data_IF_433439300188
#
_entry.id   IF_433439300188
#
_cell.length_a   1.000
_cell.length_b   1.000
_cell.length_c   1.000
_cell.angle_alpha   90.00
_cell.angle_beta   90.00
_cell.angle_gamma   90.00
#
_symmetry.space_group_name_H-M   'P 1'
#
loop_
_entity.id
_entity.type
_entity.pdbx_description
1 polymer ?
#
# COMPACT_ATOMS: atom_id res chain seq x y z
N UNK A 1 2.03 -13.91 -14.75
CA UNK A 1 1.52 -13.25 -13.02
C UNK A 1 1.11 -13.80 -12.34
N UNK A 2 1.28 -13.80 -10.95
CA UNK A 2 0.45 -14.74 -10.09
C UNK A 2 -0.10 -13.36 -9.06
N UNK A 3 -1.25 -13.45 -8.72
CA UNK A 3 -1.79 -13.00 -7.46
C UNK A 3 -1.64 -14.16 -6.17
N UNK A 4 -1.37 -13.64 -5.21
CA UNK A 4 -0.73 -14.54 -4.08
C UNK A 4 -1.24 -14.26 -3.12
N UNK A 5 -1.41 -14.97 -2.02
CA UNK A 5 -1.79 -14.48 -0.57
C UNK A 5 -0.95 -15.11 0.73
N UNK A 6 0.10 -14.48 0.96
CA UNK A 6 1.60 -14.60 1.31
C UNK A 6 2.08 -15.72 0.31
N UNK A 7 2.28 -17.40 0.83
CA UNK A 7 2.59 -17.92 -0.39
C UNK A 7 1.87 -18.67 -1.34
N UNK A 8 0.38 -18.73 -0.86
CA UNK A 8 -0.43 -19.34 -1.10
C UNK A 8 -1.19 -18.57 -2.39
N UNK A 9 -0.93 -19.34 -3.81
CA UNK A 9 -0.76 -18.28 -5.18
C UNK A 9 -2.47 -18.64 -5.51
N UNK A 10 -3.46 -17.01 -5.26
CA UNK A 10 -5.02 -17.62 -5.26
C UNK A 10 -5.31 -17.26 -6.92
N UNK A 11 -4.70 -16.77 -7.91
CA UNK A 11 -5.47 -16.67 -9.57
C UNK A 11 -3.99 -16.44 -10.15
N UNK A 12 -3.88 -16.78 -11.90
CA UNK A 12 -2.92 -16.68 -12.70
C UNK A 12 -3.46 -15.06 -13.57
N UNK A 13 -2.91 -14.15 -14.44
CA UNK A 13 -3.45 -13.48 -15.21
C UNK A 13 -1.98 -12.72 -15.68
N UNK A 14 -2.21 -12.14 -17.01
CA UNK A 14 -1.26 -11.47 -17.91
C UNK A 14 -1.70 -10.38 -17.40
N UNK A 15 -0.52 -8.97 -17.90
CA UNK A 15 -0.81 -7.94 -17.71
C UNK A 15 0.06 -7.27 -18.86
N UNK A 16 -0.49 -6.48 -19.66
CA UNK A 16 0.50 -6.06 -21.23
C UNK A 16 0.10 -4.86 -21.27
N UNK A 17 0.06 -3.91 -22.21
CA UNK A 17 -0.46 -2.56 -22.65
C UNK A 17 -1.75 -2.42 -22.50
N UNK A 18 -2.44 -3.90 -23.19
CA UNK A 18 -4.06 -3.43 -23.28
C UNK A 18 -4.58 -3.73 -22.08
N UNK A 19 -3.73 -3.99 -20.70
CA UNK A 19 -4.79 -4.26 -19.13
C UNK A 19 -4.21 -5.79 -18.98
N UNK A 20 -4.80 -5.67 -18.02
CA UNK A 20 -5.14 -6.96 -17.19
C UNK A 20 -6.52 -8.16 -17.91
N UNK A 21 -5.32 -9.46 -17.90
CA UNK A 21 -6.39 -10.24 -18.37
C UNK A 21 -5.88 -11.91 -17.27
N UNK A 22 -7.25 -11.97 -16.79
CA UNK A 22 -7.13 -13.09 -16.08
C UNK A 22 -7.50 -14.44 -16.96
N UNK A 23 -6.23 -15.57 -16.31
CA UNK A 23 -6.77 -16.38 -17.09
C UNK A 23 -6.77 -18.06 -16.40
N UNK A 24 -7.06 -18.05 -15.25
CA UNK A 24 -6.88 -19.02 -14.08
C UNK A 24 -7.27 -18.35 -12.42
N UNK A 25 -8.38 -19.54 -12.08
CA UNK A 25 -8.24 -19.30 -10.61
C UNK A 25 -7.42 -20.31 -9.75
N UNK A 26 -7.23 -20.49 -9.25
CA UNK A 26 -6.24 -21.38 -8.23
C UNK A 26 -7.03 -21.60 -6.69
N UNK A 27 -7.04 -20.45 -5.94
CA UNK A 27 -7.63 -20.46 -4.64
C UNK A 27 -8.82 -19.89 -4.56
N UNK A 28 -10.06 -20.57 -4.64
CA UNK A 28 -11.31 -19.26 -4.87
C UNK A 28 -11.89 -18.53 -3.61
N UNK A 29 -11.57 -19.72 -2.78
CA UNK A 29 -11.77 -19.10 -1.06
C UNK A 29 -10.86 -18.13 -0.44
N UNK A 30 -9.87 -17.78 -1.45
CA UNK A 30 -8.36 -16.93 -1.02
C UNK A 30 -8.79 -15.65 -2.30
N UNK A 31 -9.95 -15.77 -2.41
CA UNK A 31 -10.01 -14.51 -3.97
C UNK A 31 -10.16 -13.30 -2.45
N UNK A 32 -9.50 -12.35 -3.05
CA UNK A 32 -9.85 -10.92 -2.19
C UNK A 32 -11.27 -10.29 -1.75
N UNK A 33 -11.42 -10.20 -0.62
CA UNK A 33 -13.36 -10.05 -0.49
C UNK A 33 -13.90 -9.18 -1.24
N UNK A 34 -12.93 -7.69 -1.98
CA UNK A 34 -14.23 -7.03 -2.55
C UNK A 34 -14.42 -7.50 -4.19
N UNK A 35 -13.80 -8.97 -4.40
CA UNK A 35 -13.85 -9.74 -5.69
C UNK A 35 -14.59 -10.44 -5.48
N UNK A 36 -14.99 -11.27 -4.15
CA UNK A 36 -16.06 -12.68 -4.10
C UNK A 36 -16.82 -12.12 -5.09
N UNK A 37 -17.73 -10.65 -5.32
CA UNK A 37 -18.90 -11.08 -5.66
C UNK A 37 -19.05 -11.11 -7.72
N UNK A 38 -17.76 -10.79 -7.60
CA UNK A 38 -17.49 -10.24 -9.14
C UNK A 38 -15.81 -10.69 -9.61
N UNK A 39 -15.86 -11.13 -9.79
CA UNK A 39 -14.53 -11.52 -10.52
C UNK A 39 -14.05 -11.53 -11.98
N UNK A 40 -13.80 -10.58 -12.56
CA UNK A 40 -13.34 -10.58 -13.87
C UNK A 40 -12.58 -9.38 -14.24
N UNK A 41 -11.65 -9.18 -15.55
CA UNK A 41 -10.89 -8.43 -15.97
C UNK A 41 -10.65 -7.16 -15.13
N UNK A 42 -11.99 -6.09 -15.32
CA UNK A 42 -12.29 -5.33 -15.05
C UNK A 42 -12.29 -4.86 -13.51
N UNK A 43 -12.81 -5.50 -12.96
CA UNK A 43 -12.92 -5.66 -11.26
C UNK A 43 -11.71 -5.79 -10.90
N UNK A 44 -10.50 -6.84 -11.32
CA UNK A 44 -9.40 -7.04 -10.54
C UNK A 44 -8.24 -6.06 -11.23
N UNK A 45 -8.70 -5.13 -12.34
CA UNK A 45 -7.75 -4.13 -12.37
C UNK A 45 -8.24 -3.20 -12.05
N UNK A 46 -9.35 -2.68 -11.64
CA UNK A 46 -9.65 -2.06 -10.92
C UNK A 46 -9.48 -1.69 -9.21
N UNK A 47 -9.24 -3.33 -8.68
CA UNK A 47 -8.80 -3.51 -7.06
C UNK A 47 -7.12 -3.47 -7.11
N UNK A 48 -6.18 -3.63 -8.17
CA UNK A 48 -5.35 -3.27 -8.17
C UNK A 48 -4.65 -1.98 -8.44
N UNK A 49 -5.31 -1.34 -8.76
CA UNK A 49 -5.39 -0.05 -8.70
C UNK A 49 -5.79 0.53 -7.87
N UNK A 50 -6.74 0.46 -6.90
CA UNK A 50 -6.87 1.06 -5.80
C UNK A 50 -6.13 0.70 -4.68
N UNK A 51 -5.33 -0.68 -4.79
CA UNK A 51 -4.19 -0.25 -3.58
C UNK A 51 -2.70 0.25 -3.66
N UNK A 52 -3.14 1.02 -5.04
CA UNK A 52 -1.72 1.88 -5.60
C UNK A 52 -1.73 3.27 -4.44
N UNK A 53 -0.50 4.19 -4.97
CA UNK A 53 -1.08 5.68 -4.14
C UNK A 53 -1.75 6.43 -5.16
N UNK A 54 -2.96 6.90 -4.72
CA UNK A 54 -3.70 7.75 -5.75
C UNK A 54 -3.14 8.81 -6.33
N UNK A 55 -3.40 9.24 -7.51
CA UNK A 55 -2.67 10.56 -7.86
C UNK A 55 -3.03 11.55 -7.60
N UNK A 56 -4.52 11.75 -6.52
CA UNK A 56 -5.04 12.96 -6.06
C UNK A 56 -4.13 13.26 -4.55
N UNK A 57 -3.83 12.29 -3.77
CA UNK A 57 -3.08 12.56 -2.77
C UNK A 57 -2.41 13.76 -2.78
N UNK A 58 -2.77 14.39 -1.85
CA UNK A 58 -1.74 15.54 -1.75
C UNK A 58 -0.04 15.91 -2.01
N UNK A 59 0.55 16.67 -2.67
CA UNK A 59 1.49 16.97 -3.06
C UNK A 59 2.44 15.55 -3.45
N UNK A 60 1.81 14.72 -4.31
CA UNK A 60 2.17 13.64 -4.84
C UNK A 60 2.36 13.82 -6.00
N UNK A 61 1.19 14.99 -7.18
CA UNK A 61 1.87 15.09 -8.62
C UNK A 61 3.11 16.03 -8.40
N UNK A 62 3.24 16.73 -7.40
CA UNK A 62 4.89 17.46 -7.50
C UNK A 62 6.10 16.54 -7.29
N UNK A 63 5.74 15.35 -6.43
CA UNK A 63 6.71 14.60 -5.95
C UNK A 63 6.94 13.77 -7.06
N UNK A 64 6.01 12.73 -8.13
CA UNK A 64 5.96 12.83 -8.97
C UNK A 64 6.70 13.22 -10.24
N UNK A 65 6.18 14.67 -10.66
CA UNK A 65 7.65 15.34 -11.27
C UNK A 65 8.80 15.44 -10.97
N UNK A 66 9.19 16.15 -10.21
CA UNK A 66 10.24 15.84 -9.23
C UNK A 66 11.14 14.86 -9.55
N UNK A 67 11.00 13.54 -9.74
CA UNK A 67 11.45 12.67 -9.33
C UNK A 67 11.20 11.34 -10.70
N UNK A 68 10.17 11.77 -11.39
CA UNK A 68 9.93 11.46 -12.46
C UNK A 68 8.90 9.63 -12.33
N UNK A 69 8.00 9.59 -13.36
CA UNK A 69 6.75 8.10 -13.03
C UNK A 69 7.45 7.69 -12.54
N UNK A 70 8.28 6.99 -13.21
CA UNK A 70 8.63 5.26 -12.80
C UNK A 70 9.34 5.09 -11.54
N UNK A 71 9.18 6.27 -10.66
CA UNK A 71 9.64 6.12 -9.27
C UNK A 71 8.80 5.25 -8.30
N UNK A 72 7.30 5.85 -9.17
CA UNK A 72 6.24 5.54 -7.96
C UNK A 72 5.43 4.13 -8.39
N UNK A 73 5.28 3.28 -9.50
CA UNK A 73 5.07 2.18 -9.96
C UNK A 73 5.50 1.03 -9.07
N UNK A 74 4.70 0.65 -8.27
CA UNK A 74 5.09 -0.88 -7.39
C UNK A 74 5.27 -2.02 -8.27
N UNK A 75 6.20 -2.46 -7.99
CA UNK A 75 6.48 -3.85 -8.84
C UNK A 75 5.72 -5.40 -8.35
N UNK A 76 5.97 -5.07 -7.09
CA UNK A 76 5.08 -6.34 -6.55
C UNK A 76 3.85 -6.58 -5.83
N UNK A 77 3.50 -4.86 -5.80
CA UNK A 77 2.24 -4.81 -4.85
C UNK A 77 1.66 -5.24 -3.59
N UNK A 78 2.71 -5.62 -2.51
CA UNK A 78 3.44 -5.85 -1.57
C UNK A 78 2.61 -4.74 -0.19
N UNK A 79 2.12 -5.08 0.50
CA UNK A 79 1.33 -3.80 1.40
C UNK A 79 1.55 -4.04 2.82
N UNK A 80 1.65 -3.16 3.68
CA UNK A 80 1.71 -3.35 4.99
C UNK A 80 0.15 -3.20 5.97
N UNK A 81 -1.00 -3.05 4.49
CA UNK A 81 -1.92 -3.43 5.14
C UNK A 81 -2.63 -4.72 4.97
N UNK A 82 -2.41 -5.51 3.82
CA UNK A 82 -2.99 -6.55 3.66
C UNK A 82 -1.70 -7.75 3.08
N UNK A 83 -1.90 -8.98 2.81
CA UNK A 83 -0.84 -9.81 2.51
C UNK A 83 -0.84 -10.67 1.30
N UNK A 84 -2.01 -9.68 0.43
CA UNK A 84 -1.86 -10.03 -1.15
C UNK A 84 -0.72 -9.42 -1.64
N UNK A 85 0.09 -9.93 -3.05
CA UNK A 85 0.67 -9.21 -3.54
C UNK A 85 1.42 -9.71 -5.22
N UNK A 86 1.77 -9.09 -5.91
CA UNK A 86 1.88 -9.86 -7.14
C UNK A 86 3.39 -10.62 -7.02
N UNK A 87 3.06 -11.66 -7.56
CA UNK A 87 4.66 -12.47 -8.24
C UNK A 87 4.63 -12.67 -9.86
N UNK A 88 5.72 -11.67 -10.20
CA UNK A 88 6.21 -11.70 -11.57
C UNK A 88 7.70 -12.24 -12.06
N UNK A 89 8.24 -12.92 -11.46
CA UNK A 89 9.19 -13.84 -11.32
C UNK A 89 9.51 -14.71 -9.89
N UNK A 90 10.35 -15.56 -9.56
CA UNK A 90 10.91 -16.26 -8.88
C UNK A 90 10.75 -16.01 -7.09
N UNK A 91 10.20 -14.54 -7.48
CA UNK A 91 10.05 -14.35 -6.34
C UNK A 91 9.73 -14.72 -4.83
N UNK A 92 9.84 -14.86 -3.52
CA UNK A 92 9.43 -15.62 -2.14
C UNK A 92 8.67 -14.70 -1.67
N UNK A 93 7.93 -15.08 -0.70
CA UNK A 93 7.17 -14.09 0.24
C UNK A 93 8.08 -13.35 1.30
N UNK A 94 9.01 -14.49 1.91
CA UNK A 94 9.84 -13.83 2.83
C UNK A 94 10.96 -12.45 2.09
N UNK A 95 10.96 -12.75 1.19
CA UNK A 95 11.76 -11.64 0.76
C UNK A 95 11.07 -10.09 -0.19
N UNK A 96 9.97 -10.25 0.22
CA UNK A 96 8.91 -9.09 -0.13
C UNK A 96 8.00 -8.40 0.67
N UNK A 97 8.17 -9.75 1.73
CA UNK A 97 7.18 -9.13 2.84
C UNK A 97 7.65 -7.75 4.03
N UNK A 98 7.15 -6.74 3.77
CA UNK A 98 7.15 -5.55 4.62
C UNK A 98 7.28 -5.87 6.03
N UNK A 99 6.51 -6.53 6.60
CA UNK A 99 6.76 -6.98 8.31
C UNK A 99 7.77 -7.71 8.79
N UNK A 100 8.22 -8.67 7.86
CA UNK A 100 9.36 -8.84 8.11
C UNK A 100 10.77 -8.55 7.80
N UNK A 101 10.83 -7.34 7.18
CA UNK A 101 12.14 -6.94 6.43
C UNK A 101 12.30 -5.47 6.56
N UNK A 102 13.30 -4.81 6.14
CA UNK A 102 13.60 -3.08 5.70
C UNK A 102 13.08 -3.03 4.70
N UNK A 103 12.91 -2.38 4.46
CA UNK A 103 12.05 -1.33 3.44
C UNK A 103 12.90 -0.04 3.07
N UNK A 104 12.86 0.40 1.56
CA UNK A 104 13.53 1.64 1.21
C UNK A 104 12.09 2.86 2.09
N UNK A 105 12.59 3.98 2.89
CA UNK A 105 11.95 5.25 3.59
C UNK A 105 12.22 6.29 2.32
N UNK A 106 12.83 6.67 1.21
CA UNK A 106 13.09 7.58 0.33
C UNK A 106 11.04 7.90 -0.14
N UNK A 107 10.59 7.32 -0.50
CA UNK A 107 9.56 7.12 -1.25
C UNK A 107 8.38 7.65 -0.32
N UNK A 108 8.01 7.40 0.68
CA UNK A 108 7.22 7.88 2.32
C UNK A 108 7.89 9.13 2.63
N UNK A 109 9.23 9.48 2.58
CA UNK A 109 9.93 10.51 3.12
C UNK A 109 9.50 11.87 2.30
N UNK A 110 9.42 11.27 0.68
CA UNK A 110 9.38 12.28 -0.50
C UNK A 110 7.53 12.53 -0.01
N UNK A 111 6.61 11.81 0.37
CA UNK A 111 5.30 11.74 0.08
C UNK A 111 4.50 12.29 1.56
N UNK A 112 5.44 13.39 1.96
CA UNK A 112 5.01 13.90 3.63
C UNK A 112 5.57 15.50 3.85
N UNK A 113 6.25 15.33 4.08
CA UNK A 113 7.13 16.61 3.91
C UNK A 113 8.55 16.61 4.32
N UNK A 114 9.70 18.02 3.80
CA UNK A 114 9.32 18.75 2.91
C UNK A 114 8.74 18.24 1.53
N UNK A 115 8.46 16.88 1.04
CA UNK A 115 7.91 16.89 -0.29
C UNK A 115 9.59 16.50 -1.26
N UNK A 116 10.43 16.60 -0.40
CA UNK A 116 11.81 16.52 -1.24
C UNK A 116 12.76 15.74 -0.20
N UNK A 117 13.28 14.68 -0.92
CA UNK A 117 14.41 13.94 -0.64
C UNK A 117 15.83 14.16 -1.65
N UNK A 118 16.74 14.05 -1.00
CA UNK A 118 18.30 13.99 -1.84
C UNK A 118 18.05 12.62 -3.50
N UNK A 119 17.84 11.74 -3.22
CA UNK A 119 17.02 11.04 -4.34
C UNK A 119 16.43 9.70 -3.57
N UNK A 120 15.29 8.88 -4.84
CA UNK A 120 14.53 7.72 -5.03
C UNK A 120 15.80 6.56 -4.73
N UNK A 121 15.79 5.40 -4.10
CA UNK A 121 17.15 4.79 -3.94
C UNK A 121 16.27 3.18 -5.03
N UNK A 122 14.84 2.93 -4.65
CA UNK A 122 14.18 1.76 -5.32
C UNK A 122 12.34 2.44 -5.05
N UNK A 123 12.05 1.52 -5.94
CA UNK A 123 10.58 1.11 -5.31
C UNK A 123 10.18 0.30 -4.73
N UNK A 124 10.89 -0.06 -3.90
CA UNK A 124 10.76 -1.09 -2.91
C UNK A 124 10.20 -0.51 -1.70
N UNK A 125 9.12 0.07 -1.55
CA UNK A 125 8.34 0.92 -0.54
C UNK A 125 7.12 0.31 -0.43
N UNK A 126 6.52 0.11 1.19
CA UNK A 126 4.80 0.06 1.06
C UNK A 126 4.40 1.21 1.12
N UNK A 127 4.84 2.80 0.82
CA UNK A 127 4.28 4.17 0.43
C UNK A 127 3.34 3.81 -1.16
N UNK A 128 3.82 3.34 -1.94
CA UNK A 128 3.49 2.67 -3.23
C UNK A 128 2.02 2.07 -3.09
N UNK A 129 1.45 1.32 -2.06
CA UNK A 129 0.85 0.40 -2.20
C UNK A 129 -0.48 0.94 -0.67
N UNK A 130 0.00 2.18 -0.62
CA UNK A 130 -1.14 3.13 0.82
C UNK A 130 -2.10 3.92 -0.39
N UNK A 131 -3.24 3.78 0.41
CA UNK A 131 -3.75 4.50 -0.55
C UNK A 131 -5.34 5.75 0.85
N UNK A 132 -5.82 6.63 0.23
CA UNK A 132 -6.05 7.67 0.43
C UNK A 132 -5.46 8.84 -0.10
N UNK A 133 -5.88 9.93 0.21
CA UNK A 133 -6.19 11.68 -0.14
C UNK A 133 -5.14 12.25 0.71
N UNK A 134 -5.11 12.21 2.17
CA UNK A 134 -4.27 12.80 2.81
C UNK A 134 -3.11 12.37 3.31
N UNK A 135 -2.32 13.17 3.68
CA UNK A 135 -0.52 13.00 3.54
C UNK A 135 -0.48 11.82 4.47
N UNK A 136 0.28 10.98 4.27
CA UNK A 136 0.87 9.54 5.01
C UNK A 136 1.86 9.31 4.25
N UNK A 137 2.50 8.40 5.38
CA UNK A 137 4.38 7.37 5.45
C UNK A 137 4.09 6.34 6.02
N UNK A 138 4.59 5.22 5.44
CA UNK A 138 4.95 4.33 6.31
C UNK A 138 6.45 4.44 7.51
N UNK A 139 6.48 4.95 8.46
CA UNK A 139 7.72 4.79 9.24
C UNK A 139 8.22 3.63 9.98
N UNK A 140 9.53 2.60 9.48
CA UNK A 140 10.17 1.67 10.52
C UNK A 140 10.62 2.34 11.51
N UNK A 141 10.60 1.19 12.49
CA UNK A 141 11.55 1.61 13.95
C UNK A 141 12.61 1.35 12.98
N UNK A 142 14.05 2.15 13.32
CA UNK A 142 15.47 1.82 12.84
C UNK A 142 15.91 0.46 13.91
N UNK A 143 15.92 0.19 15.08
CA UNK A 143 16.04 -0.77 16.04
C UNK A 143 15.37 -2.27 15.89
N UNK A 144 14.23 -1.72 15.09
CA UNK A 144 12.98 -3.25 15.47
C UNK A 144 12.18 -3.07 13.87
N UNK A 145 11.45 -4.36 13.34
CA UNK A 145 11.04 -4.53 12.14
C UNK A 145 9.70 -3.81 12.19
N UNK A 146 9.07 -3.08 13.47
CA UNK A 146 8.04 -2.31 13.62
C UNK A 146 7.75 -1.02 12.48
N UNK A 147 6.71 -1.22 12.09
CA UNK A 147 6.40 -0.09 11.12
C UNK A 147 5.06 0.69 11.84
N UNK A 148 4.98 2.09 11.66
CA UNK A 148 3.72 2.68 12.31
C UNK A 148 3.63 3.67 10.73
N UNK A 149 2.22 4.29 10.86
CA UNK A 149 1.74 5.12 9.79
C UNK A 149 1.47 6.19 10.08
N UNK A 150 2.04 6.97 10.20
CA UNK A 150 2.05 8.44 9.85
C UNK A 150 1.32 9.11 9.32
N UNK A 151 -0.15 10.07 9.81
CA UNK A 151 -0.73 10.58 9.21
C UNK A 151 -0.70 12.06 9.49
N UNK A 152 -0.69 13.14 8.47
CA UNK A 152 -0.73 14.11 8.89
C UNK A 152 -2.50 14.55 8.54
N UNK A 153 -2.83 15.85 9.09
CA UNK A 153 -4.35 16.54 8.97
C UNK A 153 -3.95 17.34 7.61
N UNK A 154 -5.34 17.48 7.74
CA UNK A 154 -5.65 18.35 5.75
C UNK A 154 -4.98 19.51 6.27
N UNK A 155 -4.89 20.86 5.48
CA UNK A 155 -4.61 22.22 5.82
C UNK A 155 -5.79 23.11 5.92
N UNK A 156 -6.89 22.80 6.14
CA UNK A 156 -8.17 23.75 6.21
C UNK A 156 -8.94 23.10 7.43
N UNK A 157 -8.65 21.98 8.19
CA UNK A 157 -9.24 21.65 9.44
C UNK A 157 -7.57 21.16 10.54
N UNK A 158 -7.41 20.44 9.89
CA UNK A 158 -5.91 20.14 10.76
C UNK A 158 -6.56 19.25 11.37
N UNK A 159 -7.64 18.79 11.98
CA UNK A 159 -8.47 18.02 13.15
C UNK A 159 -8.29 16.33 12.75
N UNK A 160 -8.18 15.98 11.32
CA UNK A 160 -8.06 14.53 10.93
C UNK A 160 -7.46 13.86 12.13
N UNK A 161 -6.34 13.78 12.71
CA UNK A 161 -5.40 12.79 13.31
C UNK A 161 -6.51 13.07 14.76
N UNK A 162 -6.75 13.67 15.58
CA UNK A 162 -6.91 13.46 16.83
C UNK A 162 -8.85 12.89 16.41
N UNK A 163 -9.61 13.19 15.58
CA UNK A 163 -10.39 12.53 15.39
C UNK A 163 -10.35 11.14 14.90
N UNK A 164 -9.21 10.88 14.51
CA UNK A 164 -9.01 9.34 14.53
C UNK A 164 -8.15 8.64 16.07
N UNK A 165 -7.78 9.46 16.83
CA UNK A 165 -7.51 8.85 18.07
C UNK A 165 -8.45 9.03 18.81
N UNK A 166 -9.60 10.15 18.74
CA UNK A 166 -10.37 9.59 19.60
C UNK A 166 -11.59 8.37 19.25
N UNK A 167 -11.59 8.71 17.81
CA UNK A 167 -12.14 7.30 17.63
C UNK A 167 -11.73 5.67 17.90
N UNK A 168 -10.68 5.94 18.12
CA UNK A 168 -9.60 4.75 18.51
C UNK A 168 -10.01 4.41 20.32
N UNK A 169 -9.43 5.71 20.90
CA UNK A 169 -10.05 5.31 22.37
C UNK A 169 -11.48 4.89 22.89
N UNK A 170 -12.10 5.25 21.32
CA UNK A 170 -13.83 4.89 22.04
C UNK A 170 -14.12 3.48 21.67
N UNK A 171 -13.35 2.89 20.31
CA UNK A 171 -13.24 1.37 20.59
C UNK A 171 -12.81 0.79 21.16
N UNK A 172 -11.81 1.35 21.97
CA UNK A 172 -10.97 0.50 23.28
C UNK A 172 -11.35 0.66 24.25
N UNK A 173 -12.30 1.39 24.51
CA UNK A 173 -13.63 1.31 25.71
C UNK A 173 -15.18 0.60 25.42
N UNK A 174 -14.81 0.30 23.88
CA UNK A 174 -16.10 -0.43 23.84
C UNK A 174 -15.62 -2.28 23.45
N UNK A 175 -14.28 -2.92 23.63
CA UNK A 175 -13.62 -3.85 23.63
C UNK A 175 -13.77 -4.13 22.13
N UNK A 176 -13.34 -3.27 21.13
CA UNK A 176 -12.94 -3.28 20.00
C UNK A 176 -11.52 -3.59 19.66
N UNK A 177 -10.81 -4.58 18.90
CA UNK A 177 -9.58 -4.41 18.67
C UNK A 177 -9.55 -3.83 17.54
N UNK A 178 -8.78 -2.88 17.61
CA UNK A 178 -8.15 -1.82 16.60
C UNK A 178 -6.56 -1.72 16.24
N UNK A 179 -6.04 -1.18 15.56
CA UNK A 179 -4.69 -0.82 15.86
C UNK A 179 -4.56 0.51 16.78
N UNK A 180 -2.83 0.54 17.56
CA UNK A 180 -3.17 1.36 18.31
C UNK A 180 -2.70 2.78 17.91
N UNK A 181 -2.78 4.14 18.21
CA UNK A 181 -3.18 4.99 17.89
C UNK A 181 -2.30 5.87 19.01
N UNK A 182 -1.64 7.07 18.30
CA UNK A 182 -0.43 8.12 19.20
C UNK A 182 -0.82 9.50 18.34
N UNK A 183 -1.42 10.64 18.85
CA UNK A 183 -0.99 11.83 18.36
C UNK A 183 0.43 12.37 18.15
#
# INVERSE_FOLDING_TARGET
MQLMLKNEPVLLFIKDVAGIKLKKVINPEMIPLPLKRELNDDTFSKWLGERSIPEERVGFKEVKKLYGEKCFISRNYASLTDQYWIQNREEKWSKINFFTRKYDKTIGKALFSPWEVESIRSQDSPDLTTSGLLRKRWKQDDNTLRSKLIKAGSKAAGQEPLYEVLAAVICERMGIRIADYEL
#
